data_IF_708446963253
#
_entry.id   IF_708446963253
#
_cell.length_a   1.000
_cell.length_b   1.000
_cell.length_c   1.000
_cell.angle_alpha   90.00
_cell.angle_beta   90.00
_cell.angle_gamma   90.00
#
_symmetry.space_group_name_H-M   'P 1'
#
loop_
_entity.id
_entity.type
_entity.pdbx_description
1 polymer ?
#
# COMPACT_ATOMS: atom_id res chain seq x y z
N UNK A 1 -27.04 13.29 3.88
CA UNK A 1 -27.08 12.80 2.95
C UNK A 1 -25.68 12.48 2.29
N UNK A 2 -24.47 13.30 2.55
CA UNK A 2 -23.07 13.46 2.19
C UNK A 2 -22.83 11.71 2.71
N UNK A 3 -23.27 10.91 4.11
CA UNK A 3 -22.71 9.46 4.19
C UNK A 3 -23.12 8.50 3.09
N UNK A 4 -24.27 8.67 3.15
CA UNK A 4 -25.36 7.78 1.97
C UNK A 4 -24.40 7.81 0.35
N UNK A 5 -24.27 8.96 0.10
CA UNK A 5 -23.39 9.03 -1.34
C UNK A 5 -22.07 8.14 -1.30
N UNK A 6 -21.19 8.84 -0.43
CA UNK A 6 -20.02 7.98 0.07
C UNK A 6 -20.21 6.49 0.53
N UNK A 7 -21.10 5.99 1.41
CA UNK A 7 -20.90 4.85 1.11
C UNK A 7 -22.08 4.10 -0.16
N UNK A 8 -22.37 4.35 -0.85
CA UNK A 8 -23.59 4.13 -2.18
C UNK A 8 -21.97 4.00 -3.52
N UNK A 9 -21.02 4.73 -3.47
CA UNK A 9 -19.89 5.03 -4.21
C UNK A 9 -18.66 3.84 -3.33
N UNK A 10 -19.00 3.56 -2.45
CA UNK A 10 -17.81 2.33 -1.63
C UNK A 10 -18.39 1.26 -2.01
N UNK A 11 -19.33 1.02 -2.00
CA UNK A 11 -20.30 -0.55 -2.53
C UNK A 11 -20.38 -0.52 -3.92
N UNK A 12 -20.29 0.57 -4.51
CA UNK A 12 -20.63 0.03 -6.08
C UNK A 12 -18.81 0.06 -6.49
N UNK A 13 -17.49 0.56 -5.84
CA UNK A 13 -16.35 0.08 -6.53
C UNK A 13 -16.10 -1.07 -6.17
N UNK A 14 -16.25 -1.47 -4.75
CA UNK A 14 -15.86 -2.96 -4.07
C UNK A 14 -17.12 -3.92 -4.44
N UNK A 15 -18.19 -3.91 -4.96
CA UNK A 15 -19.28 -4.74 -4.84
C UNK A 15 -18.94 -6.01 -5.83
N UNK A 16 -18.40 -5.47 -6.84
CA UNK A 16 -18.40 -6.35 -8.12
C UNK A 16 -16.68 -7.18 -7.41
N UNK A 17 -15.58 -6.64 -6.95
CA UNK A 17 -14.88 -7.54 -6.31
C UNK A 17 -15.34 -8.56 -5.44
N UNK A 18 -16.52 -8.12 -4.77
CA UNK A 18 -16.43 -8.70 -3.46
C UNK A 18 -17.45 -9.97 -4.02
N UNK A 19 -18.67 -9.69 -4.72
CA UNK A 19 -19.07 -11.04 -5.67
C UNK A 19 -17.92 -11.67 -6.40
N UNK A 20 -17.35 -11.37 -6.94
CA UNK A 20 -16.44 -12.14 -7.68
C UNK A 20 -15.49 -13.06 -6.53
N UNK A 21 -14.89 -12.39 -5.26
CA UNK A 21 -14.12 -13.24 -4.54
C UNK A 21 -15.17 -14.21 -3.68
N UNK A 22 -16.41 -14.10 -3.66
CA UNK A 22 -17.27 -14.59 -2.43
C UNK A 22 -18.07 -16.20 -3.99
N UNK A 23 -17.28 -16.03 -5.30
CA UNK A 23 -17.84 -16.91 -6.13
C UNK A 23 -17.09 -18.27 -6.41
N UNK A 24 -15.81 -18.58 -5.43
CA UNK A 24 -15.07 -19.60 -4.74
C UNK A 24 -14.34 -19.11 -4.15
N UNK A 25 -13.96 -19.98 -3.32
CA UNK A 25 -12.30 -20.24 -2.45
C UNK A 25 -11.52 -19.96 -3.84
N UNK A 26 -11.08 -20.18 -4.91
CA UNK A 26 -9.96 -20.18 -5.88
C UNK A 26 -9.67 -18.45 -6.03
N UNK A 27 -11.04 -17.82 -6.34
CA UNK A 27 -11.29 -16.95 -6.35
C UNK A 27 -10.46 -16.05 -4.83
N UNK A 28 -10.62 -16.12 -4.68
CA UNK A 28 -10.31 -15.74 -2.76
C UNK A 28 -8.68 -15.60 -2.66
N UNK A 29 -8.39 -17.25 -2.82
CA UNK A 29 -6.70 -17.66 -2.35
C UNK A 29 -6.16 -16.75 -4.05
N UNK A 30 -6.20 -16.07 -4.94
CA UNK A 30 -5.98 -15.90 -5.80
C UNK A 30 -5.49 -14.19 -5.38
N UNK A 31 -6.68 -13.91 -4.82
CA UNK A 31 -6.55 -12.27 -4.20
C UNK A 31 -5.44 -12.08 -3.34
N UNK A 32 -5.57 -12.86 -2.24
CA UNK A 32 -4.68 -13.85 -1.12
C UNK A 32 -3.07 -13.75 -1.92
N UNK A 33 -2.94 -14.43 -2.76
CA UNK A 33 -1.51 -14.46 -3.17
C UNK A 33 -0.96 -13.53 -4.43
N UNK A 34 -1.61 -12.70 -5.18
CA UNK A 34 -2.12 -11.38 -5.75
C UNK A 34 -1.22 -10.38 -4.47
N UNK A 35 -1.97 -10.65 -3.48
CA UNK A 35 -1.64 -9.71 -2.30
C UNK A 35 -0.18 -9.89 -1.22
N UNK A 36 -0.09 -10.88 -1.35
CA UNK A 36 1.17 -11.39 -0.78
C UNK A 36 2.38 -11.08 -1.46
N UNK A 37 2.08 -11.32 -3.04
CA UNK A 37 3.41 -10.93 -4.02
C UNK A 37 3.22 -9.29 -3.81
N UNK A 38 2.68 -8.82 -3.93
CA UNK A 38 2.39 -7.08 -3.26
C UNK A 38 3.75 -7.36 -2.21
N UNK A 39 3.08 -7.60 -1.18
CA UNK A 39 3.87 -7.07 -0.07
C UNK A 39 5.48 -7.36 0.06
N UNK A 40 5.55 -9.05 -0.17
CA UNK A 40 6.63 -9.32 -0.28
C UNK A 40 7.93 -8.74 -1.56
N UNK A 41 7.10 -8.40 -2.60
CA UNK A 41 7.76 -7.82 -3.39
C UNK A 41 8.15 -5.94 -3.24
N UNK A 42 7.14 -5.89 -2.66
CA UNK A 42 7.21 -3.87 -2.45
C UNK A 42 8.52 -4.16 -0.51
N UNK A 43 8.35 -4.81 0.01
CA UNK A 43 9.22 -4.78 1.14
C UNK A 43 10.34 -5.60 1.14
N UNK A 44 10.95 -6.18 -0.14
CA UNK A 44 11.92 -6.25 -0.30
C UNK A 44 12.82 -4.94 -1.57
N UNK A 45 11.44 -4.62 -1.81
CA UNK A 45 12.64 -3.42 -2.98
C UNK A 45 12.25 -2.27 -1.98
N UNK A 46 11.60 -2.01 -1.06
CA UNK A 46 11.77 -0.79 -0.17
C UNK A 46 13.44 -0.90 0.93
N UNK A 47 13.16 -2.09 1.34
CA UNK A 47 14.87 -2.65 1.40
C UNK A 47 16.15 -2.48 1.13
N UNK A 48 15.88 -2.83 -0.51
CA UNK A 48 16.99 -2.70 -1.16
C UNK A 48 17.40 -0.96 -1.44
N UNK A 49 16.11 0.02 -1.33
CA UNK A 49 16.32 1.04 -1.77
C UNK A 49 16.85 1.64 -0.80
N UNK A 50 16.39 1.45 0.70
CA UNK A 50 17.06 1.60 1.84
C UNK A 50 17.99 1.70 2.07
N UNK A 51 18.96 0.37 1.66
CA UNK A 51 20.24 -0.03 1.64
C UNK A 51 21.10 0.64 0.55
N UNK A 52 20.52 1.46 -0.48
CA UNK A 52 21.17 1.87 -1.38
C UNK A 52 21.17 3.31 -0.89
N UNK A 53 20.25 3.56 -0.14
CA UNK A 53 20.52 5.39 0.71
C UNK A 53 22.15 5.46 1.10
N UNK A 54 22.20 4.53 2.23
CA UNK A 54 23.49 4.67 2.92
C UNK A 54 23.43 4.71 4.34
N UNK A 55 23.96 4.82 5.13
CA UNK A 55 24.02 4.43 6.58
C UNK A 55 23.66 6.01 6.88
N UNK A 56 22.95 5.50 8.47
CA UNK A 56 22.44 7.16 8.92
C UNK A 56 23.41 7.93 9.57
N UNK A 57 22.96 8.79 8.81
CA UNK A 57 23.39 10.30 9.22
C UNK A 57 22.04 11.63 9.01
N UNK A 58 22.83 12.83 9.41
CA UNK A 58 21.84 13.88 9.31
C UNK A 58 20.71 13.94 7.81
N UNK A 59 21.67 13.96 6.57
CA UNK A 59 20.86 13.90 5.33
C UNK A 59 20.01 12.87 5.16
N UNK A 60 20.17 11.21 5.62
CA UNK A 60 19.25 10.30 5.00
C UNK A 60 18.50 10.09 6.22
N UNK A 61 18.76 10.73 7.26
CA UNK A 61 17.52 11.06 8.55
C UNK A 61 16.27 11.64 7.79
N UNK A 62 16.56 13.08 7.51
CA UNK A 62 15.90 13.99 6.45
C UNK A 62 14.89 13.28 5.55
N UNK A 63 15.72 12.03 4.63
CA UNK A 63 15.11 11.48 3.50
C UNK A 63 14.39 10.73 4.58
N UNK A 64 14.79 9.82 4.67
CA UNK A 64 13.82 8.24 5.44
C UNK A 64 12.51 9.44 6.25
N UNK A 65 12.93 10.63 6.81
CA UNK A 65 11.46 11.17 8.14
C UNK A 65 10.33 11.31 6.54
N UNK A 66 11.01 12.03 5.12
CA UNK A 66 9.86 12.27 4.01
C UNK A 66 9.29 11.09 3.84
N UNK A 67 10.09 10.44 3.22
CA UNK A 67 9.61 8.64 2.89
C UNK A 67 8.69 8.34 3.92
N UNK A 68 8.81 8.09 5.32
CA UNK A 68 7.50 7.86 6.07
C UNK A 68 6.32 8.70 6.12
N UNK A 69 6.33 9.95 6.12
CA UNK A 69 5.75 11.15 5.94
C UNK A 69 4.51 10.55 4.70
N UNK A 70 5.01 10.09 3.40
CA UNK A 70 4.70 9.26 2.31
C UNK A 70 3.90 8.50 2.70
N UNK A 71 4.87 7.38 3.73
CA UNK A 71 3.84 5.91 3.92
C UNK A 71 2.78 6.18 4.78
N UNK A 72 2.82 6.89 6.12
CA UNK A 72 1.96 7.79 6.88
C UNK A 72 0.64 8.26 5.77
N UNK A 73 0.95 8.39 4.92
CA UNK A 73 -0.67 9.15 4.21
C UNK A 73 -1.07 8.43 3.27
N UNK A 74 0.06 7.49 2.64
CA UNK A 74 -0.93 6.17 2.48
C UNK A 74 -1.70 5.70 3.15
N UNK A 75 -1.49 5.10 4.47
CA UNK A 75 -1.93 4.38 5.31
C UNK A 75 -3.29 4.87 5.60
N UNK A 76 -2.89 6.17 5.54
CA UNK A 76 -4.32 6.92 6.54
C UNK A 76 -5.73 7.01 5.09
N UNK A 77 -4.86 7.31 3.92
CA UNK A 77 -6.04 7.13 2.78
C UNK A 77 -6.30 5.91 2.40
N UNK A 78 -5.42 4.88 2.39
CA UNK A 78 -6.15 3.44 2.31
C UNK A 78 -7.23 2.99 3.66
N UNK A 79 -7.19 3.35 5.23
CA UNK A 79 -7.78 3.21 6.10
C UNK A 79 -9.25 3.90 6.33
N UNK A 80 -9.37 5.18 5.03
CA UNK A 80 -10.57 5.95 4.68
C UNK A 80 -11.23 5.56 3.04
N UNK A 81 -10.28 4.58 2.39
CA UNK A 81 -11.06 4.11 1.15
C UNK A 81 -11.40 2.40 1.42
N UNK A 82 -11.14 1.97 2.14
CA UNK A 82 -10.83 0.39 1.81
C UNK A 82 -12.06 0.47 2.77
N UNK A 83 -12.68 -1.26 2.90
CA UNK A 83 -14.28 -1.30 3.64
C UNK A 83 -13.22 -2.46 4.62
N UNK A 84 -13.76 -2.23 5.62
CA UNK A 84 -13.76 -2.69 7.07
C UNK A 84 -14.67 -4.07 7.43
N UNK A 85 -15.88 -3.90 7.44
CA UNK A 85 -17.41 -4.83 7.54
C UNK A 85 -16.68 -6.14 6.68
N UNK A 86 -16.16 -6.08 5.09
CA UNK A 86 -15.86 -6.96 4.59
C UNK A 86 -14.20 -7.42 4.04
N UNK A 87 -14.16 -8.53 3.83
CA UNK A 87 -12.64 -8.89 3.20
C UNK A 87 -11.28 -8.12 3.92
N UNK A 88 -11.37 -7.54 4.78
CA UNK A 88 -10.45 -6.83 5.61
C UNK A 88 -9.31 -7.31 5.55
N UNK A 89 -9.10 -9.08 5.66
CA UNK A 89 -7.80 -9.05 6.06
C UNK A 89 -6.87 -8.80 4.57
N UNK A 90 -7.82 -9.02 3.07
CA UNK A 90 -7.53 -8.75 2.68
C UNK A 90 -7.20 -7.26 1.83
N UNK A 91 -7.89 -6.71 1.97
CA UNK A 91 -7.72 -4.92 2.44
C UNK A 91 -6.30 -4.59 3.35
N UNK A 92 -6.64 -5.19 4.45
CA UNK A 92 -5.50 -4.76 5.06
C UNK A 92 -4.10 -5.02 4.55
N UNK A 93 -3.87 -6.60 4.17
CA UNK A 93 -2.51 -6.73 3.25
C UNK A 93 -2.21 -5.63 2.01
N UNK A 94 -3.13 -5.61 1.36
CA UNK A 94 -3.56 -4.84 0.06
C UNK A 94 -2.60 -2.80 0.74
N UNK A 95 -2.88 -2.71 2.11
CA UNK A 95 -2.73 -1.41 2.72
C UNK A 95 -1.51 -1.28 2.65
N UNK A 96 -0.61 -2.25 3.58
CA UNK A 96 0.32 -1.95 3.94
C UNK A 96 1.22 -2.59 2.46
N UNK A 97 1.23 -3.89 1.10
CA UNK A 97 2.15 -3.74 0.69
C UNK A 97 1.92 -2.29 -0.42
N UNK A 98 1.41 -1.42 -0.43
CA UNK A 98 1.05 0.33 -0.89
C UNK A 98 1.85 0.95 -0.29
N UNK A 99 1.70 0.82 1.43
CA UNK A 99 2.36 1.35 1.90
C UNK A 99 4.10 1.45 1.97
N UNK A 100 4.43 0.04 1.88
CA UNK A 100 5.87 0.07 2.01
C UNK A 100 6.58 0.24 -0.01
N UNK A 101 5.13 0.03 -0.89
CA UNK A 101 5.54 0.32 -2.28
C UNK A 101 6.14 1.50 -2.47
N UNK A 102 5.13 2.80 -1.38
CA UNK A 102 5.33 3.98 -1.98
C UNK A 102 6.76 4.37 -1.38
N UNK A 103 6.71 4.11 -0.06
CA UNK A 103 8.06 4.10 0.64
C UNK A 103 9.33 3.97 -0.59
N UNK A 104 9.28 2.48 -1.08
CA UNK A 104 10.43 2.29 -1.67
C UNK A 104 10.21 3.31 -2.78
N UNK A 105 9.47 3.81 -3.58
CA UNK A 105 9.23 4.64 -5.18
C UNK A 105 10.17 5.96 -4.23
N UNK A 106 9.36 6.38 -3.29
CA UNK A 106 10.10 7.37 -2.85
C UNK A 106 12.05 7.63 -2.49
N UNK A 107 12.67 6.65 -2.09
CA UNK A 107 13.44 6.54 -1.88
C UNK A 107 14.17 6.07 -3.42
N UNK A 108 13.78 5.12 -4.02
CA UNK A 108 14.42 5.04 -5.69
C UNK A 108 14.22 6.45 -6.29
N UNK A 109 13.23 7.47 -6.32
CA UNK A 109 13.22 8.96 -6.73
C UNK A 109 14.42 9.56 -6.09
N UNK A 110 14.41 9.58 -5.20
CA UNK A 110 15.71 10.59 -4.15
C UNK A 110 16.75 9.80 -4.89
N UNK A 111 17.21 8.56 -4.21
CA UNK A 111 18.59 8.03 -4.95
C UNK A 111 18.57 8.60 -6.52
N UNK A 112 17.72 8.74 -7.58
CA UNK A 112 18.11 8.80 -8.98
C UNK A 112 18.46 10.55 -8.51
N UNK A 113 17.89 11.31 -7.55
CA UNK A 113 18.12 12.86 -7.94
C UNK A 113 19.58 12.76 -7.22
N UNK A 114 20.11 11.76 -6.00
CA UNK A 114 20.65 12.34 -5.81
C UNK A 114 22.44 11.90 -6.63
N UNK A 115 21.66 11.10 -7.55
CA UNK A 115 23.23 10.67 -8.76
C UNK A 115 23.32 11.17 -10.03
N UNK A 116 22.17 12.22 -10.05
CA UNK A 116 21.94 12.76 -11.37
C UNK A 116 22.51 14.26 -11.42
#
# INVERSE_FOLDING_TARGET
MINKFFSDIHNTIFSTLKSWVEQSSGNWNILIGVGFFLVMGSAIFAYVMHKMIGPDDERTNKIFLKSSYCVLWVIILCDMIFPKDYMWNIFFMFKYGLAFLTGGIYLAVQYKKDFS
#
